data_IF_245937418856
#
_entry.id   IF_245937418856
#
_cell.length_a   1.000
_cell.length_b   1.000
_cell.length_c   1.000
_cell.angle_alpha   90.00
_cell.angle_beta   90.00
_cell.angle_gamma   90.00
#
_symmetry.space_group_name_H-M   'P 1'
#
loop_
_entity.id
_entity.type
_entity.pdbx_description
1 polymer ?
#
# COMPACT_ATOMS: atom_id res chain seq x y z
N UNK A 1 -12.27 -22.95 4.76
CA UNK A 1 -13.08 -23.63 3.41
C UNK A 1 -14.04 -23.79 2.71
N UNK A 2 -14.17 -22.95 1.35
CA UNK A 2 -15.42 -23.15 0.39
C UNK A 2 -16.02 -24.63 1.07
N UNK A 3 -17.37 -24.38 0.46
CA UNK A 3 -18.82 -25.37 -0.02
C UNK A 3 -18.41 -25.89 -1.16
N UNK A 4 -18.62 -26.49 -2.09
CA UNK A 4 -18.46 -26.81 -3.34
C UNK A 4 -19.03 -26.29 -4.66
N UNK A 5 -19.72 -25.00 -3.75
CA UNK A 5 -20.41 -24.04 -4.77
C UNK A 5 -20.41 -22.59 -4.31
N UNK A 6 -19.18 -22.90 -3.62
CA UNK A 6 -18.55 -21.46 -2.75
C UNK A 6 -17.78 -20.87 -3.88
N UNK A 7 -17.75 -19.46 -3.50
CA UNK A 7 -17.22 -18.42 -4.10
C UNK A 7 -16.07 -17.43 -3.46
N UNK A 8 -14.69 -17.35 -3.89
CA UNK A 8 -14.48 -16.04 -2.61
C UNK A 8 -14.10 -15.02 -4.03
N UNK A 9 -13.83 -13.97 -2.82
CA UNK A 9 -13.43 -12.62 -4.02
C UNK A 9 -12.47 -12.32 -2.96
N UNK A 10 -11.21 -11.22 -3.43
CA UNK A 10 -10.75 -10.12 -2.91
C UNK A 10 -10.45 -9.63 -3.51
N UNK A 11 -9.75 -8.16 -2.76
CA UNK A 11 -9.35 -6.94 -3.59
C UNK A 11 -7.45 -7.53 -2.81
N UNK A 12 -6.71 -6.52 -3.56
CA UNK A 12 -5.18 -6.39 -3.18
C UNK A 12 -4.37 -5.29 -4.01
N UNK A 13 -3.78 -4.62 -3.05
CA UNK A 13 -2.94 -3.20 -4.23
C UNK A 13 -2.14 -3.86 -4.69
N UNK A 14 -1.76 -3.44 -6.21
CA UNK A 14 -0.48 -3.77 -7.04
C UNK A 14 0.50 -2.73 -6.11
N UNK A 15 2.08 -3.51 -5.50
CA UNK A 15 2.86 -2.53 -5.19
C UNK A 15 3.44 -1.44 -5.73
N UNK A 16 2.69 -0.86 -6.21
CA UNK A 16 3.66 0.55 -7.49
C UNK A 16 3.42 1.70 -6.58
N UNK A 17 3.54 3.03 -7.00
CA UNK A 17 3.69 4.25 -6.87
C UNK A 17 3.26 4.72 -5.67
N UNK A 18 2.60 5.77 -5.35
CA UNK A 18 2.40 6.23 -4.03
C UNK A 18 2.73 5.90 -2.66
N UNK A 19 1.53 5.08 -2.36
CA UNK A 19 1.58 4.38 -0.99
C UNK A 19 3.13 3.54 -0.86
N UNK A 20 3.33 2.71 -2.06
CA UNK A 20 4.42 2.14 -2.02
C UNK A 20 5.67 3.25 -1.68
N UNK A 21 6.08 3.57 -2.11
CA UNK A 21 6.91 4.57 -2.18
C UNK A 21 6.71 5.11 -0.67
N UNK A 22 5.52 5.56 0.13
CA UNK A 22 5.35 6.34 1.22
C UNK A 22 5.61 5.11 2.48
N UNK A 23 5.41 3.83 1.74
CA UNK A 23 5.53 2.31 3.30
C UNK A 23 7.49 2.50 2.99
N UNK A 24 8.37 2.12 1.85
CA UNK A 24 9.47 2.13 2.11
C UNK A 24 10.45 3.17 2.67
N UNK A 25 9.65 4.31 2.73
CA UNK A 25 10.42 5.48 3.66
C UNK A 25 9.82 5.70 4.80
N UNK A 26 8.54 4.81 5.55
CA UNK A 26 8.18 5.10 7.01
C UNK A 26 9.12 3.52 7.68
N UNK A 27 9.73 2.58 6.49
CA UNK A 27 9.93 1.24 6.88
C UNK A 27 11.50 2.07 7.33
N UNK A 28 12.05 2.60 6.43
CA UNK A 28 13.50 3.30 6.29
C UNK A 28 13.25 3.99 8.24
N UNK A 29 12.42 4.97 8.22
CA UNK A 29 12.32 6.16 8.67
C UNK A 29 12.41 5.06 10.75
N UNK A 30 11.63 4.50 10.71
CA UNK A 30 11.96 3.43 11.39
C UNK A 30 13.17 2.80 11.86
N UNK A 31 14.05 1.97 10.94
CA UNK A 31 15.20 1.27 10.97
C UNK A 31 15.86 2.32 11.51
N UNK A 32 16.32 3.48 10.55
CA UNK A 32 16.62 4.69 11.37
C UNK A 32 16.94 4.93 12.82
N UNK A 33 15.44 5.09 13.24
CA UNK A 33 15.22 5.27 14.48
C UNK A 33 16.26 4.61 15.37
N UNK A 34 15.66 3.33 15.06
CA UNK A 34 15.90 2.26 16.06
C UNK A 34 17.40 1.97 16.11
N UNK A 35 18.08 2.21 15.26
CA UNK A 35 19.28 1.73 14.66
C UNK A 35 19.34 0.32 13.92
N UNK A 36 18.20 -0.44 13.55
CA UNK A 36 18.32 -1.73 13.47
C UNK A 36 18.29 -1.62 11.98
N UNK A 37 19.28 -2.28 11.50
CA UNK A 37 19.39 -3.12 10.27
C UNK A 37 18.22 -3.85 9.69
N UNK A 38 17.28 -3.91 9.03
CA UNK A 38 16.09 -4.61 8.48
C UNK A 38 16.68 -6.02 8.65
N UNK A 39 16.19 -6.65 9.60
CA UNK A 39 16.40 -8.27 9.66
C UNK A 39 16.83 -9.26 8.72
N UNK A 40 17.87 -9.65 8.61
CA UNK A 40 18.36 -10.21 7.59
C UNK A 40 18.21 -11.63 7.57
N UNK A 41 17.13 -11.95 6.61
CA UNK A 41 16.47 -13.39 6.61
C UNK A 41 15.43 -13.05 6.64
N UNK A 42 14.51 -12.21 6.85
CA UNK A 42 12.99 -11.85 7.14
C UNK A 42 12.27 -12.91 5.58
N UNK A 43 11.82 -13.45 5.63
CA UNK A 43 11.19 -13.73 4.31
C UNK A 43 10.15 -12.94 3.81
N UNK A 44 10.39 -12.11 2.40
CA UNK A 44 9.88 -11.04 1.74
C UNK A 44 7.86 -11.40 1.96
N UNK A 45 7.42 -10.48 2.09
CA UNK A 45 5.77 -10.86 1.81
C UNK A 45 5.69 -11.35 0.87
N UNK A 46 3.83 -12.65 0.97
CA UNK A 46 3.66 -12.89 -0.60
C UNK A 46 3.17 -11.36 -1.57
N UNK A 47 3.53 -11.74 -2.85
CA UNK A 47 3.57 -10.62 -3.92
C UNK A 47 2.22 -10.27 -4.20
N UNK A 48 1.08 -10.20 -2.80
CA UNK A 48 -0.22 -9.78 -3.20
C UNK A 48 -0.87 -8.99 -4.68
N UNK A 49 -0.03 -7.86 -4.96
CA UNK A 49 -0.24 -7.51 -6.25
C UNK A 49 -0.04 -7.88 -7.22
N UNK A 50 0.89 -9.02 -7.66
CA UNK A 50 0.90 -10.32 -8.71
C UNK A 50 -0.20 -10.98 -9.00
N UNK A 51 -0.38 -11.41 -10.09
CA UNK A 51 -1.28 -11.23 -10.60
C UNK A 51 -1.42 -13.11 -10.77
N UNK A 52 0.12 -13.28 -11.64
CA UNK A 52 0.76 -14.65 -11.46
C UNK A 52 1.01 -15.59 -10.51
N UNK A 53 1.41 -14.80 -9.30
CA UNK A 53 1.81 -15.16 -8.04
C UNK A 53 0.16 -15.61 -7.22
N UNK A 54 -0.40 -14.73 -7.50
CA UNK A 54 -2.00 -15.34 -7.10
C UNK A 54 -2.02 -16.31 -7.40
N UNK A 55 -2.41 -16.73 -8.93
CA UNK A 55 -2.51 -17.50 -9.35
C UNK A 55 -2.14 -18.87 -9.15
N UNK A 56 -0.80 -18.76 -8.92
CA UNK A 56 -0.13 -20.42 -8.66
C UNK A 56 -0.46 -20.41 -6.85
N UNK A 57 -0.51 -19.87 -6.37
CA UNK A 57 -0.98 -19.87 -4.76
C UNK A 57 -2.10 -20.67 -4.68
N UNK A 58 -3.24 -19.91 -5.64
CA UNK A 58 -4.67 -20.64 -5.30
C UNK A 58 -4.57 -22.17 -6.20
N UNK A 59 -3.93 -21.89 -7.19
CA UNK A 59 -4.26 -23.80 -7.82
C UNK A 59 -3.64 -24.66 -7.56
N UNK A 60 -2.61 -24.19 -6.48
CA UNK A 60 -1.98 -25.04 -5.33
C UNK A 60 -3.02 -25.93 -4.57
N UNK A 61 -4.20 -25.03 -3.85
CA UNK A 61 -5.45 -25.27 -3.56
C UNK A 61 -6.56 -25.38 -4.29
N UNK A 62 -6.43 -26.09 -5.38
CA UNK A 62 -7.49 -26.66 -5.90
C UNK A 62 -8.71 -25.33 -6.85
N UNK A 63 -8.59 -24.21 -6.64
CA UNK A 63 -8.99 -23.51 -6.72
C UNK A 63 -8.60 -22.33 -8.24
N UNK A 64 -9.51 -22.22 -8.99
CA UNK A 64 -9.89 -21.65 -10.05
C UNK A 64 -9.73 -19.93 -9.93
N UNK A 65 -9.16 -19.08 -10.33
CA UNK A 65 -9.07 -17.79 -9.83
C UNK A 65 -8.68 -16.97 -11.20
N UNK A 66 -9.85 -16.30 -11.53
CA UNK A 66 -9.69 -15.10 -12.83
C UNK A 66 -9.12 -13.31 -11.59
N UNK A 67 -8.25 -12.82 -12.22
CA UNK A 67 -8.01 -11.54 -11.54
C UNK A 67 -7.70 -10.69 -12.31
N UNK A 68 -8.34 -9.61 -12.31
CA UNK A 68 -8.75 -8.47 -13.05
C UNK A 68 -7.50 -7.13 -12.43
N UNK A 69 -7.30 -6.71 -13.19
CA UNK A 69 -6.49 -5.10 -12.68
C UNK A 69 -7.58 -3.84 -12.76
N UNK A 70 -7.65 -3.75 -11.92
CA UNK A 70 -8.94 -2.22 -11.48
C UNK A 70 -7.97 -1.24 -11.22
N UNK A 71 -9.26 -0.01 -11.08
CA UNK A 71 -8.34 1.45 -11.02
C UNK A 71 -9.10 2.18 -9.81
N UNK A 72 -8.89 2.61 -8.90
CA UNK A 72 -9.32 3.80 -7.77
C UNK A 72 -8.55 4.97 -7.70
N UNK A 73 -9.47 6.29 -7.76
CA UNK A 73 -8.93 7.16 -8.08
C UNK A 73 -9.28 8.19 -6.69
N UNK A 74 -8.32 8.54 -6.09
CA UNK A 74 -8.50 9.16 -5.01
C UNK A 74 -8.44 10.61 -5.14
N UNK A 75 -9.08 11.39 -4.63
CA UNK A 75 -9.08 13.31 -4.84
C UNK A 75 -9.45 14.08 -3.80
N UNK A 76 -8.74 15.08 -3.39
CA UNK A 76 -8.39 15.56 -2.68
C UNK A 76 -8.24 17.23 -2.73
N UNK A 77 -8.62 17.96 -2.01
CA UNK A 77 -8.54 19.86 -2.14
C UNK A 77 -6.88 19.87 -2.85
N UNK A 78 -5.81 18.97 -2.16
CA UNK A 78 -4.42 19.58 -2.47
C UNK A 78 -3.60 18.68 -2.09
N UNK A 79 -2.62 18.48 -2.61
CA UNK A 79 -1.57 17.25 -2.47
C UNK A 79 -0.65 17.17 -0.53
N UNK A 80 -1.17 18.39 -0.16
CA UNK A 80 -1.23 19.16 1.08
C UNK A 80 -1.78 18.47 2.30
N UNK A 81 -2.77 18.40 1.66
CA UNK A 81 -4.54 17.98 1.85
C UNK A 81 -4.46 16.43 2.40
N UNK A 82 -3.94 15.69 1.28
CA UNK A 82 -3.79 14.41 1.20
C UNK A 82 -2.54 13.88 2.57
N UNK A 83 -1.55 14.64 2.25
CA UNK A 83 0.04 14.23 2.81
C UNK A 83 -0.71 14.62 4.62
N UNK A 84 -1.72 15.46 4.95
CA UNK A 84 -1.67 15.85 6.23
C UNK A 84 -2.68 14.93 6.61
N UNK A 85 -3.61 14.64 5.88
CA UNK A 85 -4.23 13.79 6.16
C UNK A 85 -3.89 11.85 6.35
N UNK A 86 -3.17 12.00 5.57
CA UNK A 86 -2.17 10.53 5.55
C UNK A 86 -1.50 10.30 7.36
N UNK A 87 -0.89 11.47 7.48
CA UNK A 87 -0.42 11.74 8.87
C UNK A 87 -0.79 11.83 10.13
N UNK A 88 -1.87 12.30 9.72
CA UNK A 88 -3.12 12.52 11.20
C UNK A 88 -4.07 11.68 11.43
N UNK A 89 -4.46 10.74 10.48
CA UNK A 89 -5.22 9.52 10.72
C UNK A 89 -5.14 8.41 10.49
N UNK A 90 -4.17 7.67 9.56
CA UNK A 90 -3.44 6.59 9.36
C UNK A 90 -2.80 5.72 9.89
N UNK A 91 -3.33 4.58 10.88
CA UNK A 91 -2.58 3.75 11.80
C UNK A 91 -1.26 3.79 12.01
N UNK A 92 -0.82 3.34 10.83
CA UNK A 92 0.52 3.06 11.25
C UNK A 92 1.28 4.06 11.15
N UNK A 93 1.12 5.45 10.15
CA UNK A 93 1.90 6.69 10.55
C UNK A 93 1.74 7.21 12.68
N UNK A 94 0.47 6.93 12.69
CA UNK A 94 0.25 7.59 14.56
C UNK A 94 0.93 6.62 15.46
N UNK A 95 0.91 5.33 14.70
CA UNK A 95 1.75 4.22 15.57
C UNK A 95 3.24 4.54 15.58
N UNK A 96 3.95 4.92 14.12
CA UNK A 96 5.25 5.31 13.74
C UNK A 96 5.60 6.76 14.31
N UNK A 97 4.61 7.83 14.98
CA UNK A 97 4.93 8.81 15.71
C UNK A 97 5.15 8.39 17.39
N UNK A 98 4.42 7.50 17.89
CA UNK A 98 4.87 6.68 19.46
C UNK A 98 6.35 6.27 18.89
N UNK A 99 7.12 5.71 17.94
CA UNK A 99 8.36 4.91 18.34
C UNK A 99 9.37 5.61 17.83
N UNK A 100 8.93 6.69 17.21
CA UNK A 100 10.19 8.08 16.15
C UNK A 100 10.13 8.75 17.06
N UNK A 101 9.32 9.49 17.51
CA UNK A 101 8.99 10.89 17.95
C UNK A 101 8.63 11.94 17.53
N UNK A 102 7.92 13.00 18.16
CA UNK A 102 7.63 13.78 17.57
C UNK A 102 8.08 14.78 16.05
N UNK A 103 9.41 14.80 16.44
CA UNK A 103 10.60 15.91 15.84
C UNK A 103 11.26 15.35 14.39
N UNK A 104 11.17 14.12 14.82
CA UNK A 104 11.53 12.81 13.18
C UNK A 104 9.70 12.56 11.93
N UNK A 105 8.64 12.65 13.32
CA UNK A 105 7.28 12.49 12.87
C UNK A 105 7.15 13.72 11.68
N UNK A 106 7.45 14.97 12.33
CA UNK A 106 6.99 16.26 11.87
C UNK A 106 8.06 16.77 10.32
N UNK A 107 9.40 16.15 10.89
CA UNK A 107 10.54 15.77 9.69
C UNK A 107 9.95 15.47 8.62
N UNK A 108 9.57 13.90 9.00
CA UNK A 108 8.88 13.18 7.52
C UNK A 108 7.45 13.55 6.93
N UNK A 109 6.85 14.18 7.62
CA UNK A 109 6.12 14.61 7.12
C UNK A 109 5.83 15.82 5.68
N UNK A 110 6.86 16.42 6.62
CA UNK A 110 7.42 17.62 5.11
C UNK A 110 8.53 17.29 4.25
N UNK A 111 9.10 15.70 4.54
CA UNK A 111 9.83 15.33 3.75
C UNK A 111 9.02 14.31 2.39
N UNK A 112 8.18 14.04 3.38
CA UNK A 112 6.94 13.63 1.81
C UNK A 112 6.22 13.70 1.54
N UNK A 113 5.62 15.41 1.52
CA UNK A 113 5.08 16.33 0.74
C UNK A 113 5.27 16.71 -0.64
N UNK A 114 6.83 16.54 -1.09
CA UNK A 114 7.59 16.59 -2.31
C UNK A 114 7.26 15.19 -3.46
N UNK A 115 7.09 13.87 -2.64
CA UNK A 115 7.46 12.88 -2.96
C UNK A 115 5.28 12.68 -3.67
N UNK A 116 4.62 13.04 -2.70
CA UNK A 116 3.06 13.29 -2.64
C UNK A 116 2.82 14.26 -4.15
N UNK A 117 3.19 15.33 -4.11
CA UNK A 117 3.10 16.82 -5.10
C UNK A 117 3.62 15.63 -6.15
N UNK A 118 5.15 15.08 -6.38
CA UNK A 118 5.34 14.67 -7.53
C UNK A 118 4.79 13.30 -8.36
N UNK A 119 3.73 12.67 -7.51
CA UNK A 119 2.30 12.10 -7.80
C UNK A 119 1.00 12.14 -8.32
N UNK A 120 1.05 13.64 -8.11
CA UNK A 120 -0.46 14.03 -8.45
C UNK A 120 -0.72 13.96 -9.76
N UNK A 121 -2.10 13.88 -10.38
CA UNK A 121 -2.19 13.84 -11.65
C UNK A 121 -3.29 14.84 -12.35
N UNK A 122 -3.41 15.52 -10.93
CA UNK A 122 -4.31 17.10 -11.67
C UNK A 122 -3.29 18.23 -11.73
N UNK A 123 -3.67 19.50 -12.14
CA UNK A 123 -2.90 20.46 -13.00
C UNK A 123 -3.58 21.76 -12.75
N UNK A 124 -4.86 22.04 -11.71
CA UNK A 124 -5.77 22.67 -11.36
C UNK A 124 -5.86 23.13 -9.93
N UNK A 125 -4.60 22.66 -9.10
CA UNK A 125 -4.08 22.80 -7.68
C UNK A 125 -5.27 21.93 -6.82
N UNK A 126 -5.86 21.25 -7.16
CA UNK A 126 -6.06 19.66 -6.48
C UNK A 126 -5.25 18.81 -6.90
N UNK A 127 -5.20 18.13 -5.39
CA UNK A 127 -4.75 16.53 -5.88
C UNK A 127 -5.64 15.37 -6.85
N UNK A 128 -5.00 14.62 -7.41
CA UNK A 128 -5.61 13.22 -7.58
C UNK A 128 -4.51 12.18 -8.29
N UNK A 129 -4.29 11.31 -7.64
CA UNK A 129 -3.98 9.64 -8.32
C UNK A 129 -4.82 8.83 -8.58
N UNK A 130 -4.53 8.00 -9.25
CA UNK A 130 -5.20 6.49 -9.45
C UNK A 130 -4.05 5.74 -9.35
N UNK A 131 -4.88 4.77 -8.05
CA UNK A 131 -4.33 4.03 -7.73
C UNK A 131 -4.60 2.50 -8.64
N UNK A 132 -3.51 1.24 -8.20
CA UNK A 132 -4.70 0.14 -8.78
C UNK A 132 -4.20 -0.94 -7.96
N UNK A 133 -5.26 -1.99 -7.98
CA UNK A 133 -5.80 -2.88 -7.59
C UNK A 133 -6.18 -4.11 -8.30
N UNK A 134 -5.62 -5.34 -7.98
CA UNK A 134 -6.36 -6.58 -8.49
C UNK A 134 -7.75 -6.90 -7.63
N UNK A 135 -8.87 -7.14 -8.68
CA UNK A 135 -10.20 -8.22 -8.13
C UNK A 135 -9.50 -9.56 -8.41
N UNK A 136 -9.41 -10.12 -7.49
CA UNK A 136 -9.53 -11.21 -7.62
C UNK A 136 -11.02 -12.71 -6.87
N UNK A 137 -11.15 -13.48 -7.98
CA UNK A 137 -12.62 -14.31 -8.04
C UNK A 137 -12.49 -15.19 -8.24
N UNK A 138 -12.62 -16.31 -7.71
CA UNK A 138 -12.89 -17.67 -8.02
C UNK A 138 -13.43 -18.71 -7.41
N UNK A 139 -13.39 -20.03 -7.26
CA UNK A 139 -14.25 -21.03 -7.04
C UNK A 139 -13.47 -22.58 -7.19
N UNK A 140 -13.95 -23.50 -6.04
CA UNK A 140 -13.28 -24.60 -6.29
C UNK A 140 -13.53 -25.34 -7.72
N UNK A 141 -12.39 -25.85 -8.25
CA UNK A 141 -12.47 -26.76 -9.58
C UNK A 141 -12.95 -28.47 -8.77
#
# INVERSE_FOLDING_TARGET
MLRPQGRLAFTSWVEDGLFKTMQDMSKAAVAESFGQATPEGADAPFAWGDEVAIRELFSEHGLMVQVEQRNLVIEEDSALGLNDRWFDLHPIWLTMKDAIGEDSYEKLREETLPIVEGYNEADDGSFRYTLKYLLSEGSPV
#
